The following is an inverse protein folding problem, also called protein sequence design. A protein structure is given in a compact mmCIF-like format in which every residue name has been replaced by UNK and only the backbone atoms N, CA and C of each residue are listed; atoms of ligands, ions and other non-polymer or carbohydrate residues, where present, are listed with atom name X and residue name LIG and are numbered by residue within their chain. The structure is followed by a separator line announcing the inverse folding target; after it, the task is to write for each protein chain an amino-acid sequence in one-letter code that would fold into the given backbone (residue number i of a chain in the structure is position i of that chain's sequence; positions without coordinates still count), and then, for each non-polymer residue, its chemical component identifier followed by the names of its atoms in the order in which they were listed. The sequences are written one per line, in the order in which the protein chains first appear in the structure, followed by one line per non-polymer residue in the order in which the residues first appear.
data_IF_065630580517
#
_entry.id   IF_065630580517
#
_cell.length_a   1.000
_cell.length_b   1.000
_cell.length_c   1.000
_cell.angle_alpha   90.00
_cell.angle_beta   90.00
_cell.angle_gamma   90.00
#
_symmetry.space_group_name_H-M   'P 1'
#
loop_
_entity.id
_entity.type
_entity.pdbx_description
1 polymer ?
#
# COMPACT_ATOMS: atom_id res chain seq x y z
N UNK A 1 15.22 -1.78 -0.13
CA UNK A 1 15.53 -1.42 -1.32
C UNK A 1 16.11 -2.69 -2.21
N UNK A 2 16.69 -3.84 -0.89
CA UNK A 2 17.79 -4.88 -1.46
C UNK A 2 17.31 -6.04 -1.86
N UNK A 3 16.19 -5.72 -1.64
CA UNK A 3 14.55 -7.27 -1.96
C UNK A 3 14.12 -7.12 -3.56
N UNK A 4 14.39 -6.24 -3.81
CA UNK A 4 13.62 -5.37 -5.56
C UNK A 4 14.70 -5.74 -6.02
N UNK A 5 16.32 -5.44 -5.87
CA UNK A 5 17.80 -5.52 -6.49
C UNK A 5 17.63 -7.48 -6.59
N UNK A 6 17.27 -7.88 -5.58
CA UNK A 6 17.88 -9.41 -5.51
C UNK A 6 16.85 -10.39 -6.53
N UNK A 7 15.24 -9.90 -7.02
CA UNK A 7 14.40 -10.38 -7.22
C UNK A 7 14.26 -10.57 -8.82
N UNK A 8 14.85 -8.91 -9.24
CA UNK A 8 14.76 -8.44 -10.29
C UNK A 8 15.91 -9.09 -11.19
N UNK A 9 17.28 -9.31 -10.50
CA UNK A 9 18.38 -9.94 -10.68
C UNK A 9 17.79 -11.58 -11.30
N UNK A 10 17.40 -12.28 -9.76
CA UNK A 10 16.79 -13.83 -9.92
C UNK A 10 15.88 -13.95 -11.06
N UNK A 11 14.91 -12.97 -11.93
CA UNK A 11 14.66 -13.23 -12.85
C UNK A 11 15.56 -12.67 -13.92
N UNK A 12 16.46 -12.16 -14.11
CA UNK A 12 17.26 -11.49 -15.73
C UNK A 12 18.41 -12.56 -15.89
N UNK A 13 18.52 -13.10 -14.65
CA UNK A 13 19.48 -14.49 -14.60
C UNK A 13 19.13 -15.52 -15.32
N UNK A 14 17.33 -15.94 -15.28
CA UNK A 14 16.80 -16.73 -15.50
C UNK A 14 16.48 -16.53 -17.35
N UNK A 15 16.47 -15.63 -17.47
CA UNK A 15 16.21 -15.24 -18.78
C UNK A 15 17.49 -15.41 -19.89
N UNK A 16 18.98 -15.24 -19.61
CA UNK A 16 19.93 -15.15 -19.99
C UNK A 16 20.60 -16.77 -19.90
N UNK A 17 19.90 -17.64 -19.00
CA UNK A 17 20.74 -18.65 -19.06
C UNK A 17 21.68 -18.94 -18.11
N UNK A 18 21.60 -17.82 -17.00
CA UNK A 18 22.89 -17.65 -16.54
C UNK A 18 22.91 -18.22 -14.90
N UNK A 19 24.06 -18.77 -14.02
CA UNK A 19 23.22 -18.97 -13.12
C UNK A 19 23.28 -18.19 -11.75
N UNK A 20 24.58 -16.93 -12.22
CA UNK A 20 24.48 -15.77 -11.78
C UNK A 20 24.55 -14.30 -12.73
N UNK A 21 24.00 -13.18 -12.65
CA UNK A 21 24.39 -12.24 -13.03
C UNK A 21 25.36 -11.37 -12.18
N UNK A 22 26.42 -10.76 -13.14
CA UNK A 22 27.60 -9.89 -12.33
C UNK A 22 26.44 -8.81 -11.76
N UNK A 23 27.46 -8.08 -10.86
CA UNK A 23 27.07 -7.11 -9.79
C UNK A 23 26.58 -5.70 -10.63
N UNK A 24 25.32 -5.73 -11.06
CA UNK A 24 24.31 -4.73 -12.08
C UNK A 24 24.09 -3.89 -11.05
N UNK A 25 24.04 -2.49 -11.06
CA UNK A 25 23.62 -1.79 -10.53
C UNK A 25 22.61 -1.50 -11.09
N UNK A 26 20.93 -1.72 -10.89
CA UNK A 26 19.66 -1.61 -11.83
C UNK A 26 19.59 0.09 -12.47
N UNK A 27 19.33 0.63 -13.38
CA UNK A 27 19.33 1.74 -13.45
C UNK A 27 18.38 1.97 -12.96
N UNK A 28 18.55 3.02 -12.20
CA UNK A 28 17.56 3.90 -10.99
C UNK A 28 16.29 4.78 -11.87
N UNK A 29 16.67 5.41 -12.99
CA UNK A 29 16.36 6.32 -13.61
C UNK A 29 14.31 5.51 -14.01
N UNK A 30 14.50 4.34 -13.88
CA UNK A 30 12.88 4.32 -14.70
C UNK A 30 11.87 4.05 -13.22
N UNK A 31 12.92 4.04 -12.11
CA UNK A 31 12.13 3.93 -10.53
C UNK A 31 11.86 5.34 -9.83
N UNK A 32 12.49 5.94 -10.51
CA UNK A 32 12.75 7.69 -9.86
C UNK A 32 11.47 8.50 -9.88
N UNK A 33 10.53 8.11 -10.87
CA UNK A 33 9.61 9.33 -10.88
C UNK A 33 8.37 8.58 -10.17
N UNK A 34 8.30 7.33 -9.85
CA UNK A 34 7.46 6.28 -9.04
C UNK A 34 7.71 6.69 -7.38
N UNK A 35 8.84 6.50 -7.18
CA UNK A 35 9.29 6.48 -6.27
C UNK A 35 9.32 7.77 -5.76
N UNK A 36 9.58 8.75 -5.97
CA UNK A 36 9.01 10.47 -6.09
C UNK A 36 7.59 10.51 -5.68
N UNK A 37 6.78 10.18 -6.40
CA UNK A 37 5.25 10.16 -6.80
C UNK A 37 4.81 9.73 -5.02
N UNK A 38 5.55 8.55 -4.57
CA UNK A 38 4.98 7.71 -3.42
C UNK A 38 5.71 8.43 -2.00
N UNK A 39 6.66 8.99 -2.36
CA UNK A 39 7.26 9.60 -1.51
C UNK A 39 6.93 11.11 -0.91
N UNK A 40 6.27 11.92 -1.95
CA UNK A 40 5.32 12.54 -1.85
C UNK A 40 4.01 12.45 -1.72
N UNK A 41 3.39 11.40 -2.24
CA UNK A 41 1.94 11.26 -1.37
C UNK A 41 2.14 10.63 0.03
N UNK A 42 2.65 10.41 0.31
CA UNK A 42 2.87 9.90 1.89
C UNK A 42 3.10 10.99 2.81
N UNK A 43 4.03 11.81 2.21
CA UNK A 43 4.55 13.03 3.26
C UNK A 43 3.20 14.03 2.61
N UNK A 44 1.98 14.55 2.04
CA UNK A 44 0.88 15.11 2.03
C UNK A 44 -0.40 14.24 3.00
N UNK A 45 -0.34 12.92 2.88
CA UNK A 45 -0.56 12.47 3.78
C UNK A 45 -0.34 12.18 5.21
N UNK A 46 0.47 12.27 5.53
CA UNK A 46 1.56 12.48 6.82
C UNK A 46 0.86 13.83 7.51
N UNK A 47 1.22 14.97 6.29
CA UNK A 47 0.51 16.18 7.25
C UNK A 47 -0.47 16.72 7.38
N UNK A 48 -1.50 15.79 6.53
CA UNK A 48 -2.96 15.41 6.56
C UNK A 48 -3.55 15.04 8.00
N UNK A 49 -2.99 13.65 8.40
CA UNK A 49 -3.12 13.42 9.63
C UNK A 49 -2.62 14.19 10.89
N UNK A 50 -1.32 14.64 10.82
CA UNK A 50 -1.05 15.50 11.81
C UNK A 50 -2.30 16.80 12.12
N UNK A 51 -2.56 17.40 11.05
CA UNK A 51 -2.84 18.89 11.10
C UNK A 51 -4.35 18.64 11.48
N UNK A 52 -5.07 17.42 11.08
CA UNK A 52 -6.51 17.37 11.41
C UNK A 52 -6.44 16.21 12.59
N UNK A 53 -5.25 16.07 13.67
CA UNK A 53 -5.11 15.60 14.28
C UNK A 53 -5.31 14.22 14.86
N UNK A 54 -5.27 13.23 13.66
CA UNK A 54 -5.78 12.11 13.67
C UNK A 54 -5.37 11.17 14.09
N UNK A 55 -6.36 10.53 15.35
CA UNK A 55 -5.91 9.47 16.18
C UNK A 55 -6.25 7.73 15.33
N UNK A 56 -5.53 6.85 15.41
CA UNK A 56 -6.23 5.85 15.19
C UNK A 56 -7.21 5.56 15.72
N UNK A 57 -8.42 5.09 15.17
CA UNK A 57 -9.36 4.48 15.56
C UNK A 57 -9.32 2.90 15.67
N UNK A 58 -9.40 2.44 16.86
CA UNK A 58 -9.10 1.16 17.35
C UNK A 58 -10.73 0.25 16.82
N UNK A 59 -11.49 0.80 16.62
CA UNK A 59 -12.58 0.33 15.83
C UNK A 59 -12.54 -0.53 14.82
N UNK A 60 -12.34 0.61 13.69
CA UNK A 60 -11.68 0.70 12.42
C UNK A 60 -10.19 -0.18 12.16
N UNK A 61 -9.19 -0.45 13.18
CA UNK A 61 -8.54 -1.07 13.55
C UNK A 61 -9.15 -2.73 13.47
N UNK A 62 -10.00 -3.16 14.33
CA UNK A 62 -10.85 -4.59 14.76
C UNK A 62 -11.79 -5.14 13.43
N UNK A 63 -12.36 -3.89 12.78
CA UNK A 63 -13.29 -4.13 11.50
C UNK A 63 -11.88 -4.75 10.17
N UNK A 64 -11.08 -3.50 10.33
CA UNK A 64 -9.92 -4.50 9.23
C UNK A 64 -9.20 -5.47 9.55
N UNK A 65 -8.90 -5.76 10.54
CA UNK A 65 -8.39 -7.15 10.89
C UNK A 65 -9.74 -7.97 10.67
N UNK A 66 -10.73 -7.90 11.10
CA UNK A 66 -11.50 -8.95 10.71
C UNK A 66 -11.74 -9.18 9.05
N UNK A 67 -11.42 -7.84 8.57
CA UNK A 67 -12.22 -8.20 7.30
C UNK A 67 -10.84 -9.28 6.16
N UNK A 68 -9.77 -8.68 6.51
CA UNK A 68 -8.54 -9.55 6.36
C UNK A 68 -8.39 -10.86 6.76
N UNK A 69 -8.80 -11.05 8.00
CA UNK A 69 -8.41 -12.88 8.39
C UNK A 69 -10.07 -13.47 8.48
N UNK A 70 -11.44 -12.47 8.19
CA UNK A 70 -12.58 -13.33 8.18
C UNK A 70 -12.30 -14.40 6.89
N UNK A 71 -11.80 -14.50 5.80
CA UNK A 71 -11.34 -15.30 4.70
C UNK A 71 -10.84 -16.61 4.86
N UNK A 72 -9.56 -16.69 6.32
CA UNK A 72 -9.01 -17.51 6.66
C UNK A 72 -9.59 -18.80 7.46
N UNK A 73 -8.94 -19.97 6.77
CA UNK A 73 -9.58 -20.82 8.08
C UNK A 73 -9.95 -20.98 9.69
N UNK A 74 -8.91 -20.11 10.49
CA UNK A 74 -8.27 -19.95 11.81
C UNK A 74 -8.47 -18.51 12.01
N UNK A 75 -9.16 -17.72 11.51
CA UNK A 75 -9.39 -16.55 11.91
C UNK A 75 -8.37 -16.00 13.49
N UNK A 76 -9.16 -17.02 14.66
CA UNK A 76 -8.08 -16.28 15.73
C UNK A 76 -6.61 -16.63 16.14
N UNK A 77 -6.30 -17.65 15.39
CA UNK A 77 -4.92 -18.12 15.12
C UNK A 77 -3.92 -16.66 14.41
N UNK A 78 -4.87 -16.41 13.41
CA UNK A 78 -4.09 -14.87 12.55
C UNK A 78 -3.84 -13.64 13.25
N UNK A 79 -5.22 -13.89 14.21
CA UNK A 79 -5.01 -12.30 14.82
C UNK A 79 -3.98 -12.53 15.86
N UNK A 80 -3.93 -13.49 16.50
CA UNK A 80 -2.66 -13.93 17.60
C UNK A 80 -1.56 -13.72 17.01
N UNK A 81 -1.05 -14.71 15.92
CA UNK A 81 -0.27 -14.08 15.60
C UNK A 81 0.27 -12.76 14.50
N UNK A 82 -0.96 -11.97 14.50
CA UNK A 82 -0.65 -10.54 14.31
C UNK A 82 -0.13 -9.93 15.33
N UNK A 83 -0.84 -10.12 16.47
CA UNK A 83 -0.69 -9.48 17.93
C UNK A 83 0.30 -9.65 18.54
N UNK A 84 1.01 -10.53 18.07
CA UNK A 84 2.78 -11.24 18.26
C UNK A 84 3.86 -10.14 17.48
N UNK A 85 3.25 -9.56 16.51
CA UNK A 85 4.37 -9.40 15.99
C UNK A 85 4.19 -8.18 15.75
N UNK A 86 4.80 -7.10 16.05
CA UNK A 86 4.99 -5.76 16.25
C UNK A 86 5.24 -4.92 14.72
N UNK A 87 6.03 -5.55 13.86
CA UNK A 87 6.36 -4.75 12.68
C UNK A 87 4.90 -4.81 12.03
N UNK A 88 4.32 -6.11 12.02
CA UNK A 88 2.49 -6.52 10.85
C UNK A 88 1.60 -5.54 11.87
N UNK A 89 1.71 -5.38 13.36
CA UNK A 89 0.57 -4.50 13.83
C UNK A 89 1.25 -2.73 13.62
N UNK A 90 2.34 -2.73 13.38
CA UNK A 90 2.63 -0.98 13.34
C UNK A 90 2.24 -1.03 11.49
N UNK A 91 2.35 -1.76 10.70
CA UNK A 91 2.02 -1.26 9.57
C UNK A 91 0.85 -1.36 8.89
N UNK A 92 -0.39 -2.64 10.06
CA UNK A 92 -1.86 -2.15 10.06
C UNK A 92 -2.37 -1.03 10.59
N UNK A 93 -2.02 -0.60 11.75
CA UNK A 93 -2.06 0.45 12.44
C UNK A 93 -1.94 2.28 11.66
N UNK A 94 -0.64 1.79 10.79
CA UNK A 94 -0.38 3.06 9.53
C UNK A 94 -1.94 3.33 8.17
N UNK A 95 -1.98 1.87 7.95
CA UNK A 95 -2.68 1.62 6.76
C UNK A 95 -4.24 1.98 7.52
N UNK A 96 -4.57 1.88 8.54
CA UNK A 96 -5.62 2.17 8.93
C UNK A 96 -5.87 3.56 9.23
N UNK A 97 -4.50 4.17 9.70
CA UNK A 97 -4.95 5.72 9.79
C UNK A 97 -4.69 6.63 8.27
N UNK A 98 -3.84 5.98 7.42
CA UNK A 98 -4.56 6.52 6.19
C UNK A 98 -5.52 6.20 5.66
N UNK A 99 -6.24 5.24 5.93
CA UNK A 99 -7.76 5.65 5.17
C UNK A 99 -8.61 6.04 5.97
N UNK A 100 -8.34 6.56 7.60
CA UNK A 100 -9.01 7.66 7.77
C UNK A 100 -8.60 8.90 7.79
N UNK A 101 -7.54 8.94 7.14
CA UNK A 101 -7.24 10.81 6.29
C UNK A 101 -7.67 10.91 5.15
N UNK A 102 -7.40 9.88 4.05
CA UNK A 102 -8.47 10.00 2.86
C UNK A 102 -9.76 10.25 3.03
N UNK A 103 -10.48 9.61 4.41
CA UNK A 103 -12.19 9.93 4.59
C UNK A 103 -11.88 11.44 5.00
N UNK A 104 -11.00 11.52 5.82
CA UNK A 104 -11.12 13.30 6.08
C UNK A 104 -11.03 14.46 5.18
N UNK A 105 -10.23 14.07 3.96
CA UNK A 105 -10.41 14.84 2.34
C UNK A 105 -11.68 14.77 2.00
N UNK A 106 -11.89 13.13 1.93
CA UNK A 106 -13.25 13.26 0.83
C UNK A 106 -14.59 14.21 1.79
N UNK A 107 -14.83 14.04 2.85
CA UNK A 107 -16.03 15.28 3.60
C UNK A 107 -15.47 16.58 3.38
N UNK A 108 -14.06 16.77 2.85
CA UNK A 108 -13.67 17.98 2.60
C UNK A 108 -13.90 18.21 1.04
N UNK A 109 -14.25 17.06 0.29
CA UNK A 109 -13.70 17.40 -0.83
C UNK A 109 -14.99 17.58 -1.79
N UNK A 110 -15.06 18.42 -2.96
CA UNK A 110 -16.07 18.77 -3.78
C UNK A 110 -16.42 17.55 -4.51
N UNK A 111 -17.57 16.95 -4.58
CA UNK A 111 -17.67 15.37 -4.81
C UNK A 111 -18.65 15.62 -6.31
N UNK A 112 -18.70 15.39 -7.16
CA UNK A 112 -19.20 15.28 -8.24
C UNK A 112 -19.78 13.92 -8.54
N UNK A 113 -20.78 13.39 -9.00
CA UNK A 113 -21.07 12.24 -9.37
C UNK A 113 -21.76 12.18 -11.34
N UNK A 114 -21.10 11.46 -11.76
CA UNK A 114 -21.16 11.27 -12.81
C UNK A 114 -21.70 9.85 -13.36
N UNK A 115 -23.09 9.89 -13.79
CA UNK A 115 -22.99 8.67 -15.10
C UNK A 115 -22.43 8.12 -15.85
N UNK A 116 -22.13 7.20 -16.49
CA UNK A 116 -20.94 6.85 -17.14
C UNK A 116 -22.01 5.16 -17.74
N UNK A 117 -21.53 5.10 -19.08
CA UNK A 117 -21.68 3.40 -19.51
C UNK A 117 -21.08 2.76 -19.17
N UNK A 118 -21.35 1.74 -18.86
CA UNK A 118 -20.03 0.25 -18.27
C UNK A 118 -18.98 0.19 -18.73
N UNK A 119 -19.16 0.71 -20.25
CA UNK A 119 -17.69 0.29 -21.40
C UNK A 119 -16.93 1.71 -21.22
N UNK A 120 -17.58 2.43 -20.85
CA UNK A 120 -16.75 3.55 -20.35
C UNK A 120 -15.49 3.84 -19.17
N UNK A 121 -16.52 2.90 -17.84
CA UNK A 121 -15.76 2.83 -16.53
C UNK A 121 -14.33 1.44 -17.22
N UNK A 122 -15.07 0.40 -17.73
CA UNK A 122 -13.96 -0.72 -18.48
C UNK A 122 -12.86 -0.13 -18.86
N UNK A 123 -12.95 0.56 -19.77
CA UNK A 123 -12.10 1.17 -21.02
C UNK A 123 -11.91 2.70 -20.77
N UNK A 124 -10.97 2.93 -19.44
CA UNK A 124 -11.05 4.63 -19.38
C UNK A 124 -10.19 4.80 -20.38
N UNK A 125 -10.23 5.72 -21.23
CA UNK A 125 -9.21 6.38 -22.31
C UNK A 125 -8.03 6.83 -21.60
N UNK A 126 -7.52 6.23 -22.00
CA UNK A 126 -5.59 6.55 -21.74
C UNK A 126 -5.31 8.29 -22.02
#
# INVERSE_FOLDING_TARGET
MDHLHQSARQQMAMQQGKQQLPDVELPKEPYIEEATKRVTLGLLLAEVIKTNELKLDQAKLQERMFEMFSQYPNPQQMLEYYQKNQQMRTQLESQVLEEQAIESLLEKADINTVTKAYADVMNPAK
#
